data_IF_687280510981
#
_entry.id   IF_687280510981
#
_cell.length_a   1.000
_cell.length_b   1.000
_cell.length_c   1.000
_cell.angle_alpha   90.00
_cell.angle_beta   90.00
_cell.angle_gamma   90.00
#
_symmetry.space_group_name_H-M   'P 1'
#
loop_
_entity.id
_entity.type
_entity.pdbx_description
1 polymer ?
#
# COMPACT_ATOMS: atom_id res chain seq x y z
N UNK A 1 38.44 40.93 30.92
CA UNK A 1 39.75 39.42 30.58
C UNK A 1 40.52 38.91 31.79
N UNK A 2 40.01 38.17 32.10
CA UNK A 2 40.99 37.17 33.18
C UNK A 2 40.36 35.65 33.33
N UNK A 3 40.42 34.72 32.47
CA UNK A 3 39.69 33.29 33.52
C UNK A 3 40.99 33.02 34.18
N UNK A 4 40.43 32.01 35.16
CA UNK A 4 41.08 31.28 35.78
C UNK A 4 40.37 30.14 36.90
N UNK A 5 39.86 29.02 36.48
CA UNK A 5 40.33 27.23 36.90
C UNK A 5 39.20 27.14 38.36
N UNK A 6 38.27 26.46 37.68
CA UNK A 6 37.94 25.65 39.07
C UNK A 6 38.66 24.68 39.12
N UNK A 7 39.09 23.96 40.93
CA UNK A 7 39.55 22.87 41.40
C UNK A 7 38.48 21.63 41.25
N UNK A 8 39.29 20.40 40.80
CA UNK A 8 38.38 18.96 41.15
C UNK A 8 38.94 17.78 41.95
N UNK A 9 37.92 17.49 42.42
CA UNK A 9 38.58 15.77 43.60
C UNK A 9 37.47 16.13 44.54
N UNK A 10 37.15 15.26 45.13
CA UNK A 10 37.26 13.65 44.66
C UNK A 10 35.94 12.98 45.32
N UNK A 11 35.68 11.93 44.78
CA UNK A 11 35.76 10.54 45.27
C UNK A 11 35.38 10.29 46.21
N UNK A 12 34.61 9.49 46.35
CA UNK A 12 34.14 8.42 47.81
C UNK A 12 32.85 7.43 47.67
N UNK A 13 32.75 6.26 47.80
CA UNK A 13 32.14 5.60 48.51
C UNK A 13 31.38 4.53 47.38
N UNK A 14 31.94 3.33 47.54
CA UNK A 14 31.67 1.80 47.28
C UNK A 14 30.67 1.22 48.07
N UNK A 15 29.61 0.13 47.44
CA UNK A 15 28.47 -0.93 47.92
C UNK A 15 27.23 -0.44 47.35
N UNK A 16 26.79 -1.07 47.03
CA UNK A 16 25.84 -2.74 47.17
C UNK A 16 25.15 -2.65 45.91
N UNK A 17 25.71 -4.16 45.87
CA UNK A 17 25.12 -4.93 44.80
C UNK A 17 23.64 -5.21 45.45
N UNK A 18 22.52 -4.38 44.64
CA UNK A 18 21.12 -4.95 44.20
C UNK A 18 20.82 -5.19 43.30
N UNK A 19 20.54 -6.74 42.78
CA UNK A 19 20.47 -7.52 41.64
C UNK A 19 18.96 -7.11 41.64
N UNK A 20 17.98 -6.40 40.73
CA UNK A 20 16.60 -5.85 40.38
C UNK A 20 16.24 -6.88 38.98
N UNK A 21 16.11 -8.24 39.25
CA UNK A 21 15.50 -8.87 37.88
C UNK A 21 14.46 -7.70 37.83
N UNK A 22 14.49 -7.01 36.55
CA UNK A 22 13.74 -6.47 35.82
C UNK A 22 13.04 -7.48 35.10
N UNK A 23 11.89 -7.72 35.57
CA UNK A 23 10.76 -8.58 34.48
C UNK A 23 10.66 -8.14 33.32
N UNK A 24 10.87 -8.47 32.53
CA UNK A 24 10.48 -8.60 31.19
C UNK A 24 9.61 -8.84 30.85
N UNK A 25 8.59 -7.19 30.96
CA UNK A 25 7.02 -7.07 30.68
C UNK A 25 7.19 -6.31 28.99
N UNK A 26 7.00 -7.41 28.00
CA UNK A 26 7.29 -7.48 26.29
C UNK A 26 5.87 -7.19 25.77
N UNK A 27 5.93 -5.70 26.51
CA UNK A 27 5.08 -4.46 26.04
C UNK A 27 5.05 -4.90 24.39
N UNK A 28 4.34 -5.78 23.56
CA UNK A 28 3.55 -5.53 22.84
C UNK A 28 2.99 -4.74 22.17
N UNK A 29 3.24 -3.49 22.36
CA UNK A 29 2.68 -2.00 21.95
C UNK A 29 1.93 -2.51 20.73
N UNK A 30 0.05 -2.36 19.94
CA UNK A 30 -0.35 -2.54 18.96
C UNK A 30 0.60 -1.59 18.47
N UNK A 31 1.28 -1.82 17.26
CA UNK A 31 1.93 -1.40 16.19
C UNK A 31 0.60 -0.19 15.50
N UNK A 32 0.28 0.81 15.88
CA UNK A 32 -0.55 1.49 15.05
C UNK A 32 -0.15 1.46 13.70
N UNK A 33 -0.19 0.86 12.79
CA UNK A 33 -0.09 0.58 11.19
C UNK A 33 -0.63 1.78 10.60
N UNK A 34 0.39 2.64 10.67
CA UNK A 34 -0.02 3.93 10.29
C UNK A 34 -0.29 4.21 8.72
N UNK A 35 -1.14 4.00 8.10
CA UNK A 35 -1.93 3.66 6.91
C UNK A 35 -1.39 4.83 5.80
N UNK A 36 -0.69 4.37 5.00
CA UNK A 36 0.10 5.17 3.51
C UNK A 36 -0.34 6.35 3.66
N UNK A 37 0.05 7.61 3.15
CA UNK A 37 -0.79 7.97 2.48
C UNK A 37 -1.15 7.84 1.11
N UNK A 38 -2.57 7.99 0.79
CA UNK A 38 -3.51 7.70 -0.11
C UNK A 38 -3.99 6.22 -0.01
N UNK A 39 -4.41 5.50 1.16
CA UNK A 39 -4.75 5.00 1.44
C UNK A 39 -6.24 5.29 1.95
N UNK A 40 -7.73 5.28 1.47
CA UNK A 40 -9.01 5.69 2.37
C UNK A 40 -9.39 4.36 2.02
N UNK A 41 -10.63 3.72 3.22
CA UNK A 41 -11.40 3.24 3.01
C UNK A 41 -12.83 3.63 2.88
N UNK A 42 -13.36 3.26 1.61
CA UNK A 42 -14.92 4.31 1.66
C UNK A 42 -16.08 2.85 0.76
N UNK A 43 -16.96 3.00 1.43
CA UNK A 43 -17.97 1.90 1.27
C UNK A 43 -17.38 0.50 1.11
N UNK A 44 -16.27 -0.39 2.24
CA UNK A 44 -15.73 -1.25 2.47
C UNK A 44 -14.93 -1.74 1.57
N UNK A 45 -14.31 -0.76 0.83
CA UNK A 45 -13.33 -1.21 0.08
C UNK A 45 -12.11 0.02 0.19
N UNK A 46 -10.60 -0.19 -0.33
CA UNK A 46 -9.94 0.47 -0.47
C UNK A 46 -9.71 1.21 -1.36
N UNK A 47 -9.09 2.86 -1.51
CA UNK A 47 -9.17 3.38 -2.07
C UNK A 47 -7.58 4.01 -2.45
N UNK A 48 -6.53 3.57 -4.01
CA UNK A 48 -5.35 3.79 -3.89
C UNK A 48 -5.44 5.09 -4.72
N UNK A 49 -4.69 6.04 -4.77
CA UNK A 49 -4.12 6.70 -5.45
C UNK A 49 -3.04 6.61 -6.72
N UNK A 50 -3.94 5.84 -7.35
CA UNK A 50 -2.82 5.07 -8.57
C UNK A 50 -2.94 5.76 -10.05
N UNK A 51 -1.78 6.15 -10.45
CA UNK A 51 -1.67 7.15 -11.47
C UNK A 51 -2.97 6.49 -13.17
N UNK A 52 -3.04 7.21 -13.85
CA UNK A 52 -3.38 6.42 -14.94
C UNK A 52 -2.55 7.08 -16.05
N UNK A 53 -1.95 6.18 -16.85
CA UNK A 53 -1.02 5.83 -18.18
C UNK A 53 -0.44 4.57 -18.31
N UNK A 54 0.46 4.21 -18.84
CA UNK A 54 1.16 3.66 -19.22
C UNK A 54 1.75 2.33 -17.98
N UNK A 55 0.90 0.94 -18.01
CA UNK A 55 1.90 0.40 -17.00
C UNK A 55 2.28 -0.90 -17.61
N UNK A 56 3.88 -1.38 -16.50
CA UNK A 56 4.63 -2.39 -17.27
C UNK A 56 4.49 -3.77 -16.04
N UNK A 57 4.28 -4.60 -16.65
CA UNK A 57 4.41 -5.68 -15.48
C UNK A 57 5.54 -6.75 -15.86
N UNK A 58 5.43 -7.68 -14.94
CA UNK A 58 6.72 -8.18 -14.04
C UNK A 58 7.65 -9.45 -15.60
N UNK A 59 6.66 -10.08 -16.60
CA UNK A 59 6.63 -10.79 -17.12
C UNK A 59 6.26 -9.87 -18.87
N UNK A 60 6.79 -8.75 -19.02
CA UNK A 60 6.31 -8.22 -19.90
C UNK A 60 4.96 -6.97 -20.67
N UNK A 61 4.49 -7.52 -20.01
CA UNK A 61 2.80 -7.44 -20.44
C UNK A 61 2.98 -5.55 -20.36
N UNK A 62 2.14 -5.31 -21.38
CA UNK A 62 1.71 -3.40 -21.12
C UNK A 62 0.37 -3.53 -21.36
N UNK A 63 -0.08 -2.51 -20.34
CA UNK A 63 -1.42 -1.71 -20.42
C UNK A 63 -1.47 -0.44 -20.15
N UNK A 64 -2.66 0.06 -20.86
CA UNK A 64 -3.08 1.18 -20.99
C UNK A 64 -3.97 1.75 -19.56
N UNK A 65 -4.00 2.46 -18.58
CA UNK A 65 -5.41 2.45 -17.92
C UNK A 65 -5.37 4.25 -17.91
N UNK A 66 -6.64 4.43 -18.23
CA UNK A 66 -7.31 5.20 -17.35
C UNK A 66 -8.30 5.04 -16.37
N UNK A 67 -8.50 6.17 -15.29
CA UNK A 67 -9.14 6.32 -14.53
C UNK A 67 -10.13 7.29 -14.65
N UNK A 68 -11.27 7.28 -13.63
CA UNK A 68 -12.54 8.16 -13.84
C UNK A 68 -13.12 7.91 -12.58
N UNK A 69 -12.03 9.09 -12.14
CA UNK A 69 -12.21 9.57 -11.36
C UNK A 69 -14.07 10.41 -10.50
N UNK A 70 -14.63 10.00 -9.51
CA UNK A 70 -15.72 10.97 -8.73
C UNK A 70 -15.59 11.17 -7.51
N UNK A 71 -15.44 11.93 -6.54
CA UNK A 71 -15.19 12.60 -5.06
C UNK A 71 -14.28 11.39 -4.97
N UNK A 72 -13.15 11.22 -5.32
CA UNK A 72 -11.96 11.01 -4.99
C UNK A 72 -12.05 9.89 -5.04
N UNK A 73 -13.13 9.01 -5.36
CA UNK A 73 -13.10 7.50 -5.76
C UNK A 73 -13.12 7.07 -6.78
N UNK A 74 -12.16 5.86 -7.54
CA UNK A 74 -12.18 5.65 -8.95
C UNK A 74 -13.07 4.19 -8.90
N UNK A 75 -14.54 5.12 -9.92
CA UNK A 75 -15.84 4.15 -10.52
C UNK A 75 -15.48 3.05 -11.85
N UNK A 76 -14.29 3.85 -12.23
CA UNK A 76 -14.61 2.76 -13.71
C UNK A 76 -12.99 2.94 -14.21
N UNK A 77 -12.51 2.36 -15.21
CA UNK A 77 -10.88 2.28 -15.82
C UNK A 77 -11.70 2.07 -17.17
N UNK A 78 -11.12 2.55 -18.12
CA UNK A 78 -10.50 2.36 -19.77
C UNK A 78 -9.57 1.46 -19.58
N UNK A 79 -9.28 -0.05 -20.00
CA UNK A 79 -8.08 -0.89 -20.19
C UNK A 79 -7.84 -1.11 -21.44
N UNK A 80 -6.55 -0.67 -21.84
CA UNK A 80 -5.74 -1.09 -23.01
C UNK A 80 -5.14 -2.22 -22.85
N UNK A 81 -5.42 -3.07 -23.55
CA UNK A 81 -4.64 -4.44 -23.43
C UNK A 81 -4.82 -5.41 -24.28
N UNK A 82 -3.68 -6.55 -24.93
CA UNK A 82 -3.53 -6.81 -26.17
C UNK A 82 -4.36 -6.45 -27.48
N UNK A 83 -4.19 -5.38 -27.65
CA UNK A 83 -4.71 -4.35 -28.95
C UNK A 83 -6.14 -3.96 -28.99
N UNK A 84 -7.30 -4.22 -27.84
CA UNK A 84 -7.94 -4.01 -27.28
C UNK A 84 -8.49 -3.08 -26.18
N UNK A 85 -9.56 -2.85 -26.28
CA UNK A 85 -9.87 -1.78 -25.22
C UNK A 85 -10.77 -1.93 -24.58
N UNK A 86 -11.23 -2.16 -22.96
CA UNK A 86 -12.11 -2.50 -22.29
C UNK A 86 -12.73 -1.69 -21.28
N UNK A 87 -13.82 -1.79 -20.98
CA UNK A 87 -14.37 -0.53 -19.96
C UNK A 87 -14.90 -1.36 -18.73
N UNK A 88 -13.92 -1.50 -17.83
CA UNK A 88 -14.54 -1.81 -16.60
C UNK A 88 -14.98 -0.78 -15.53
N UNK A 89 -16.05 -1.51 -15.24
CA UNK A 89 -16.89 -0.81 -13.78
C UNK A 89 -16.35 -1.63 -12.37
N UNK A 90 -16.72 -0.61 -11.60
CA UNK A 90 -15.97 -1.09 -10.04
C UNK A 90 -16.89 -2.08 -9.77
N UNK A 91 -17.12 -2.90 -9.33
CA UNK A 91 -17.37 -3.67 -8.80
C UNK A 91 -18.29 -3.36 -7.21
N UNK A 92 -19.01 -2.64 -6.77
CA UNK A 92 -19.16 -2.23 -4.88
C UNK A 92 -19.72 -3.33 -4.30
N UNK A 93 -19.94 -4.41 -4.80
CA UNK A 93 -20.22 -5.34 -3.83
C UNK A 93 -19.16 -6.53 -2.95
N UNK A 94 -17.78 -6.39 -3.85
CA UNK A 94 -16.51 -6.61 -3.44
C UNK A 94 -16.50 -5.89 -2.34
N UNK A 95 -15.58 -6.22 -1.37
CA UNK A 95 -14.46 -5.61 0.32
C UNK A 95 -13.18 -6.37 -0.18
N UNK A 96 -12.41 -5.15 0.49
CA UNK A 96 -11.05 -5.33 0.51
C UNK A 96 -10.53 -4.71 -0.63
N UNK A 97 -9.87 -4.92 -1.69
CA UNK A 97 -9.13 -4.17 -2.58
C UNK A 97 -10.21 -3.60 -3.53
N UNK A 98 -10.04 -2.41 -4.19
CA UNK A 98 -10.64 -1.68 -5.32
C UNK A 98 -10.60 -3.08 -6.59
N UNK A 99 -12.12 -3.38 -7.05
CA UNK A 99 -12.10 -4.60 -8.36
C UNK A 99 -13.05 -3.80 -9.34
N UNK A 100 -12.47 -4.14 -10.78
CA UNK A 100 -13.31 -3.72 -11.73
C UNK A 100 -12.99 -4.67 -12.39
N UNK A 101 -14.60 -4.90 -13.20
CA UNK A 101 -14.59 -6.08 -14.28
C UNK A 101 -15.53 -5.58 -15.18
N UNK A 102 -14.92 -6.33 -16.36
CA UNK A 102 -15.79 -5.94 -17.59
C UNK A 102 -16.67 -7.28 -18.24
N UNK A 103 -18.01 -8.03 -17.31
CA UNK A 103 -18.73 -8.75 -17.79
C UNK A 103 -18.99 -9.48 -19.35
N UNK A 104 -17.99 -8.39 -20.19
CA UNK A 104 -18.61 -9.12 -21.54
C UNK A 104 -17.07 -9.62 -21.96
N UNK A 105 -16.15 -9.26 -22.04
CA UNK A 105 -14.63 -9.89 -21.78
C UNK A 105 -14.42 -10.55 -20.60
N UNK A 106 -14.65 -10.76 -19.55
CA UNK A 106 -14.78 -11.16 -18.05
C UNK A 106 -12.90 -11.01 -17.89
N UNK A 107 -12.72 -9.78 -18.06
CA UNK A 107 -11.49 -9.48 -17.37
C UNK A 107 -11.88 -8.89 -16.20
N UNK A 108 -10.95 -9.21 -14.79
CA UNK A 108 -11.21 -8.44 -13.72
C UNK A 108 -10.16 -7.65 -13.61
N UNK A 109 -9.62 -6.32 -13.28
CA UNK A 109 -8.63 -5.57 -13.09
C UNK A 109 -9.00 -5.37 -11.34
N UNK A 110 -7.49 -5.68 -10.45
CA UNK A 110 -7.36 -4.97 -8.99
C UNK A 110 -6.47 -4.41 -8.98
N UNK A 111 -6.81 -2.91 -8.17
CA UNK A 111 -5.76 -2.22 -7.48
C UNK A 111 -4.93 -2.57 -6.37
N UNK A 112 -3.89 -2.88 -6.28
CA UNK A 112 -3.03 -3.10 -4.80
C UNK A 112 -2.52 -1.70 -4.25
N UNK A 113 -1.71 -1.74 -3.47
CA UNK A 113 -1.21 0.13 -2.99
C UNK A 113 -0.37 0.55 -4.08
N UNK A 114 0.35 -0.10 -4.61
CA UNK A 114 1.29 0.47 -5.71
C UNK A 114 1.42 -0.41 -6.80
N UNK A 115 0.85 -1.04 -7.07
CA UNK A 115 0.74 -1.93 -7.85
C UNK A 115 -0.78 -2.71 -8.74
N UNK A 116 -1.10 -3.03 -9.92
CA UNK A 116 -2.22 -3.83 -9.99
C UNK A 116 -2.32 -5.27 -10.80
N UNK A 117 -3.21 -5.91 -11.22
CA UNK A 117 -3.06 -7.04 -11.22
C UNK A 117 -4.46 -7.65 -12.51
N UNK A 118 -4.37 -7.99 -13.19
CA UNK A 118 -4.76 -8.50 -14.33
C UNK A 118 -5.39 -9.81 -14.90
N UNK A 119 -6.77 -10.16 -14.74
CA UNK A 119 -7.18 -11.55 -14.36
C UNK A 119 -8.19 -12.13 -15.05
N UNK A 120 -8.25 -13.53 -15.63
CA UNK A 120 -9.29 -13.62 -16.75
C UNK A 120 -10.06 -13.98 -15.16
N UNK A 121 -11.25 -13.32 -15.26
CA UNK A 121 -12.26 -13.20 -14.39
C UNK A 121 -13.12 -14.46 -14.32
N UNK A 122 -13.42 -15.45 -15.15
CA UNK A 122 -14.00 -16.68 -15.20
C UNK A 122 -13.07 -17.88 -14.70
N UNK A 123 -11.57 -17.79 -14.92
CA UNK A 123 -10.99 -18.83 -14.44
C UNK A 123 -9.92 -18.36 -13.21
N UNK A 124 -10.03 -17.32 -12.74
CA UNK A 124 -8.97 -15.98 -11.68
C UNK A 124 -7.57 -16.35 -12.01
N UNK A 125 -7.01 -16.65 -13.10
CA UNK A 125 -5.95 -17.23 -13.60
C UNK A 125 -5.06 -15.19 -13.82
N UNK A 126 -3.80 -15.29 -13.48
CA UNK A 126 -3.03 -14.02 -13.97
C UNK A 126 -2.79 -14.09 -15.63
N UNK A 127 -3.82 -12.89 -15.65
CA UNK A 127 -3.15 -12.49 -17.30
C UNK A 127 -1.86 -11.36 -17.45
N UNK A 128 -2.12 -10.47 -16.51
CA UNK A 128 -0.93 -9.49 -16.20
C UNK A 128 -0.64 -9.37 -14.82
N UNK A 129 0.63 -9.69 -14.26
CA UNK A 129 0.75 -9.77 -12.86
C UNK A 129 1.46 -8.86 -12.49
N UNK A 130 2.00 -8.28 -11.28
CA UNK A 130 2.80 -7.11 -10.48
C UNK A 130 3.25 -6.10 -11.68
N UNK A 131 2.63 -5.07 -12.09
CA UNK A 131 1.83 -3.54 -12.97
C UNK A 131 2.10 -2.82 -12.22
N UNK A 132 3.14 -2.11 -12.71
CA UNK A 132 3.55 -0.89 -12.27
C UNK A 132 3.40 0.67 -13.55
N UNK A 133 2.70 1.67 -13.01
CA UNK A 133 3.04 2.78 -13.49
C UNK A 133 4.26 3.10 -13.92
N UNK A 134 4.73 2.96 -14.95
CA UNK A 134 6.14 3.63 -16.09
C UNK A 134 6.60 4.85 -15.84
#
# INVERSE_FOLDING_TARGET
MRSMKKPVRAASGALLFVAALATGACGLLPQKTEVAPGVTQQTGQFEFALPSGEYRCERGERLQIRRELANAVNNRIQLGWNGSQYQLERDLSYSGLPRFEDGASGLVWIDLPWKGLLLDGRTHKPLANECRAA
#
